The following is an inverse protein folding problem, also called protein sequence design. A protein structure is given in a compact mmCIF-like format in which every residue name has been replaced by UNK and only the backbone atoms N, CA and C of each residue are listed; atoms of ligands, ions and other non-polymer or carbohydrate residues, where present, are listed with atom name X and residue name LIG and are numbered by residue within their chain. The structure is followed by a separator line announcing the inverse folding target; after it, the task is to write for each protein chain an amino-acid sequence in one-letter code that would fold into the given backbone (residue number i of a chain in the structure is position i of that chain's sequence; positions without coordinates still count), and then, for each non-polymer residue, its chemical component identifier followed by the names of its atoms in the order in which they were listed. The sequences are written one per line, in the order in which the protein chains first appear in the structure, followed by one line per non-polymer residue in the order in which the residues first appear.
data_IF_633882522900
#
_entry.id   IF_633882522900
#
_cell.length_a   1.000
_cell.length_b   1.000
_cell.length_c   1.000
_cell.angle_alpha   90.00
_cell.angle_beta   90.00
_cell.angle_gamma   90.00
#
_symmetry.space_group_name_H-M   'P 1'
#
loop_
_entity.id
_entity.type
_entity.pdbx_description
1 polymer ?
2 non-polymer ?
3 water ?
#
# COMPACT_ATOMS: atom_id res chain seq x y z
N UNK A 1 -8.94 5.04 -5.47
CA UNK A 1 -7.99 4.84 -4.35
C UNK A 1 -7.46 3.41 -4.34
N UNK A 2 -6.17 3.27 -4.00
CA UNK A 2 -5.49 1.96 -3.90
C UNK A 2 -4.57 1.89 -2.67
N UNK A 3 -4.69 0.77 -1.93
CA UNK A 3 -3.85 0.40 -0.78
C UNK A 3 -3.28 -1.01 -0.95
N UNK A 4 -1.97 -1.15 -0.71
CA UNK A 4 -1.28 -2.44 -0.60
C UNK A 4 -0.32 -2.39 0.59
N UNK A 5 -0.28 -3.52 1.31
CA UNK A 5 0.70 -3.80 2.38
C UNK A 5 1.17 -5.24 2.26
N UNK A 6 2.48 -5.45 2.34
CA UNK A 6 3.08 -6.78 2.34
C UNK A 6 4.19 -6.83 3.38
N UNK A 7 4.27 -7.96 4.07
CA UNK A 7 5.36 -8.26 5.02
C UNK A 7 5.84 -9.74 4.95
N UNK B 1 9.53 -5.22 4.47
CA UNK B 1 8.15 -4.66 4.51
C UNK B 1 7.91 -3.71 3.33
N UNK B 2 6.64 -3.56 2.94
CA UNK B 2 6.23 -2.70 1.83
C UNK B 2 4.80 -2.11 2.02
N UNK B 3 4.64 -0.78 1.84
CA UNK B 3 3.34 -0.07 1.94
C UNK B 3 3.18 0.90 0.75
N UNK B 4 2.04 0.87 0.06
CA UNK B 4 1.67 1.91 -0.92
C UNK B 4 0.23 2.38 -0.72
N UNK B 5 0.05 3.71 -0.79
CA UNK B 5 -1.28 4.35 -0.82
C UNK B 5 -1.34 5.42 -1.91
N UNK B 6 -2.26 5.25 -2.86
CA UNK B 6 -2.57 6.29 -3.83
C UNK B 6 -4.04 6.71 -3.79
N UNK B 7 -4.25 8.02 -3.94
CA UNK B 7 -5.57 8.63 -3.96
C UNK B 7 -5.60 9.76 -4.98
X LIG C 1 -6.38 3.85 -9.01
X LIG C 1 -7.25 2.70 -8.84
X LIG C 1 -6.08 4.44 -7.71
X LIG C 1 -5.13 3.43 -9.65
X LIG C 1 -7.04 4.84 -9.85
#
# INVERSE_FOLDING_TARGET
NFLVHSS
NFLVHSS
SO4 S O1 O2 O3 O4
#
